data_IF_621772387653
#
_entry.id   IF_621772387653
#
_cell.length_a   1.000
_cell.length_b   1.000
_cell.length_c   1.000
_cell.angle_alpha   90.00
_cell.angle_beta   90.00
_cell.angle_gamma   90.00
#
_symmetry.space_group_name_H-M   'P 1'
#
loop_
_entity.id
_entity.type
_entity.pdbx_description
1 polymer ?
#
# COMPACT_ATOMS: atom_id res chain seq x y z
N UNK A 1 -14.33 10.00 -0.02
CA UNK A 1 -14.50 9.16 -0.79
C UNK A 1 -14.86 9.58 -2.10
N UNK A 2 -16.03 10.56 -2.23
CA UNK A 2 -16.44 11.25 -3.37
C UNK A 2 -15.50 11.90 -3.92
N UNK A 3 -14.60 12.53 -3.34
CA UNK A 3 -13.64 12.96 -4.11
C UNK A 3 -12.58 12.22 -4.81
N UNK A 4 -12.21 11.02 -4.60
CA UNK A 4 -11.40 10.11 -5.04
C UNK A 4 -11.88 9.71 -6.48
N UNK A 5 -13.20 9.66 -6.10
CA UNK A 5 -14.34 9.37 -7.82
C UNK A 5 -13.90 10.67 -8.82
N UNK A 6 -14.39 11.78 -7.88
CA UNK A 6 -14.01 12.97 -8.74
C UNK A 6 -12.63 12.59 -9.78
N UNK A 7 -11.42 12.55 -8.60
CA UNK A 7 -9.97 12.71 -8.96
C UNK A 7 -10.04 11.21 -10.04
N UNK A 8 -10.97 10.44 -10.51
CA UNK A 8 -10.81 9.42 -11.44
C UNK A 8 -9.99 8.09 -10.86
N UNK A 9 -10.48 7.66 -9.68
CA UNK A 9 -10.34 6.70 -8.87
C UNK A 9 -10.85 5.58 -8.82
N UNK A 10 -11.33 4.57 -9.12
CA UNK A 10 -12.01 3.46 -8.91
C UNK A 10 -12.93 3.06 -10.27
N UNK A 11 -12.04 3.60 -11.81
CA UNK A 11 -12.78 2.96 -12.52
C UNK A 11 -12.52 1.80 -12.83
N UNK A 12 -12.73 1.50 -13.98
CA UNK A 12 -13.04 -0.30 -14.37
C UNK A 12 -11.27 -0.56 -14.21
N UNK A 13 -10.20 0.09 -14.74
CA UNK A 13 -8.83 0.02 -14.71
C UNK A 13 -7.86 0.54 -13.59
N UNK A 14 -8.66 1.08 -12.75
CA UNK A 14 -7.71 1.40 -11.76
C UNK A 14 -7.55 0.27 -10.76
N UNK A 15 -6.13 -0.77 -10.87
CA UNK A 15 -5.90 -1.54 -9.96
C UNK A 15 -5.24 -1.13 -8.69
N UNK A 16 -5.76 -0.13 -8.28
CA UNK A 16 -4.72 0.07 -6.86
C UNK A 16 -6.06 -0.34 -5.75
N UNK A 17 -5.36 -0.32 -4.76
CA UNK A 17 -6.18 -1.00 -3.61
C UNK A 17 -7.22 -0.03 -3.54
N UNK A 18 -6.97 1.33 -3.48
CA UNK A 18 -8.08 2.66 -3.38
C UNK A 18 -9.22 2.43 -4.21
N UNK A 19 -8.58 1.79 -5.99
CA UNK A 19 -9.55 1.96 -6.99
C UNK A 19 -10.49 0.42 -6.20
N UNK A 20 -10.23 -0.77 -6.14
CA UNK A 20 -10.48 -2.15 -5.41
C UNK A 20 -11.53 -1.49 -4.60
N UNK A 21 -10.95 -0.56 -3.37
CA UNK A 21 -12.53 -0.63 -2.35
C UNK A 21 -13.18 0.57 -2.59
N UNK A 22 -13.17 1.42 -3.41
CA UNK A 22 -14.14 2.36 -4.18
C UNK A 22 -15.10 1.14 -5.52
N UNK A 23 -15.06 0.62 -6.28
CA UNK A 23 -15.75 -0.16 -6.83
C UNK A 23 -16.47 -1.45 -6.30
N UNK A 24 -15.22 -2.40 -5.44
CA UNK A 24 -15.82 -3.55 -4.93
C UNK A 24 -16.44 -3.21 -3.73
N UNK A 25 -16.62 -2.55 -2.66
CA UNK A 25 -16.66 -2.18 -1.07
C UNK A 25 -17.76 -0.58 -1.10
N UNK A 26 -19.03 -0.44 -1.99
CA UNK A 26 -19.83 0.64 -2.13
C UNK A 26 -20.14 0.95 -0.72
N UNK A 27 -20.43 -0.60 -0.30
CA UNK A 27 -21.43 -0.28 1.36
C UNK A 27 -20.59 0.25 2.31
N UNK A 28 -18.92 0.22 2.28
CA UNK A 28 -18.23 0.79 3.41
C UNK A 28 -18.39 2.28 3.66
N UNK A 29 -18.83 2.69 1.97
CA UNK A 29 -18.69 4.43 2.19
C UNK A 29 -20.28 4.75 2.46
N UNK A 30 -21.74 4.03 2.97
CA UNK A 30 -23.18 4.10 2.83
C UNK A 30 -23.33 5.10 4.20
N UNK A 31 -22.59 5.19 5.26
CA UNK A 31 -22.75 5.56 6.47
C UNK A 31 -21.25 5.23 7.55
N UNK A 32 -21.25 5.95 8.55
CA UNK A 32 -20.29 5.96 9.42
C UNK A 32 -20.18 4.18 10.02
N UNK A 33 -21.26 3.65 10.12
CA UNK A 33 -21.24 2.80 11.02
C UNK A 33 -20.75 1.55 9.83
N UNK A 34 -20.83 1.86 8.71
CA UNK A 34 -20.30 0.71 7.66
C UNK A 34 -19.01 0.93 7.56
N UNK A 35 -18.42 2.41 7.58
CA UNK A 35 -16.90 2.67 6.98
C UNK A 35 -16.54 2.24 8.45
N UNK A 36 -16.68 2.05 9.94
CA UNK A 36 -16.13 1.29 11.28
C UNK A 36 -16.40 0.01 10.91
N UNK A 37 -16.86 -0.41 10.69
CA UNK A 37 -16.94 -2.10 10.26
C UNK A 37 -16.07 -2.51 9.16
N UNK A 38 -15.78 -1.58 8.00
CA UNK A 38 -14.81 -1.45 7.32
C UNK A 38 -13.22 -0.96 7.71
N UNK A 39 -13.42 -0.44 8.30
CA UNK A 39 -11.72 0.02 9.32
C UNK A 39 -11.53 -1.05 10.11
N UNK A 40 -12.21 -2.06 11.30
CA UNK A 40 -12.01 -2.89 11.66
C UNK A 40 -11.91 -4.41 10.75
N UNK A 41 -12.44 -4.65 9.63
CA UNK A 41 -11.75 -5.17 8.76
C UNK A 41 -10.42 -5.04 7.92
N UNK A 42 -10.07 -3.86 7.97
CA UNK A 42 -8.62 -3.48 7.21
C UNK A 42 -7.78 -4.00 8.51
N UNK A 43 -8.12 -3.34 9.79
CA UNK A 43 -7.19 -3.28 10.66
C UNK A 43 -6.89 -5.18 11.25
N UNK A 44 -8.29 -5.77 10.92
CA UNK A 44 -8.02 -7.06 11.58
C UNK A 44 -7.14 -8.36 10.85
N UNK A 45 -6.90 -7.83 9.26
CA UNK A 45 -5.97 -8.13 8.50
C UNK A 45 -4.30 -8.37 8.82
N UNK A 46 -4.09 -7.93 9.90
CA UNK A 46 -2.73 -7.52 10.91
C UNK A 46 -2.50 -9.05 11.03
N UNK A 47 -3.31 -9.81 12.05
CA UNK A 47 -3.63 -10.91 12.49
C UNK A 47 -3.79 -11.93 11.73
N UNK A 48 -3.07 -12.86 12.75
CA UNK A 48 -2.29 -14.35 12.19
C UNK A 48 -4.12 -15.01 11.64
N UNK A 49 -4.93 -14.87 13.17
CA UNK A 49 -6.34 -15.89 12.73
C UNK A 49 -7.27 -15.40 12.01
N UNK A 50 -6.98 -14.14 11.68
CA UNK A 50 -7.99 -13.61 9.87
C UNK A 50 -8.10 -14.19 9.31
N UNK A 51 -8.99 -15.10 8.83
CA UNK A 51 -9.63 -15.49 7.62
C UNK A 51 -8.96 -15.19 6.40
N UNK A 52 -8.80 -15.26 5.59
CA UNK A 52 -8.56 -14.91 4.09
C UNK A 52 -7.86 -15.81 3.13
N UNK A 53 -8.03 -15.43 1.44
CA UNK A 53 -7.72 -16.24 0.98
C UNK A 53 -6.45 -17.04 0.65
N UNK A 54 -6.30 -18.44 -0.27
CA UNK A 54 -4.91 -18.96 -0.13
C UNK A 54 -4.12 -17.65 -0.90
N UNK A 55 -2.93 -18.05 -0.24
CA UNK A 55 -1.91 -16.89 -1.24
C UNK A 55 -1.53 -15.60 -0.28
N UNK A 56 -2.78 -15.00 0.30
CA UNK A 56 -2.56 -13.71 0.95
C UNK A 56 -1.90 -14.47 2.27
N UNK A 57 -1.26 -12.79 2.80
CA UNK A 57 -0.59 -13.11 3.70
C UNK A 57 -1.39 -12.31 5.00
N UNK A 58 -0.69 -12.11 6.83
CA UNK A 58 -1.05 -10.74 7.25
C UNK A 58 -0.25 -9.83 6.78
N UNK A 59 -1.29 -8.46 6.65
CA UNK A 59 -0.93 -7.03 6.26
C UNK A 59 -1.60 -6.18 7.25
N UNK A 60 -0.34 -5.13 7.36
CA UNK A 60 -0.38 -4.47 8.35
C UNK A 60 -1.17 -2.92 7.28
N UNK A 61 -2.32 -2.50 7.41
CA UNK A 61 -2.73 -1.51 6.56
C UNK A 61 -2.41 0.01 7.53
N UNK A 62 -1.59 0.95 6.91
CA UNK A 62 -1.76 2.26 7.78
C UNK A 62 -2.54 3.41 6.62
N UNK A 63 -3.22 4.64 7.28
CA UNK A 63 -3.42 5.65 6.25
C UNK A 63 -2.59 6.80 7.19
N UNK A 64 -2.85 7.60 5.75
CA UNK A 64 -1.96 8.59 5.76
C UNK A 64 -2.85 10.32 5.42
N UNK A 65 -3.29 11.09 6.68
CA UNK A 65 -4.48 11.68 7.09
C UNK A 65 -3.55 13.02 7.28
N UNK A 66 -4.38 14.06 6.86
CA UNK A 66 -4.24 15.27 7.20
C UNK A 66 -5.59 16.00 7.66
N UNK A 67 -5.62 15.98 9.44
CA UNK A 67 -6.73 16.49 9.79
C UNK A 67 -7.64 14.89 9.31
N UNK A 68 -9.28 15.84 9.02
CA UNK A 68 -10.07 14.98 8.35
C UNK A 68 -9.76 14.23 6.77
N UNK A 69 -8.89 15.17 5.96
CA UNK A 69 -8.31 14.64 4.68
C UNK A 69 -7.62 13.31 4.24
N UNK A 70 -8.18 11.98 4.14
CA UNK A 70 -7.38 11.07 3.53
C UNK A 70 -6.38 11.85 2.37
N UNK A 71 -5.16 11.22 2.63
CA UNK A 71 -4.27 11.67 1.07
C UNK A 71 -3.48 10.08 0.30
N UNK A 72 -3.96 9.05 1.05
CA UNK A 72 -3.36 8.12 0.62
C UNK A 72 -3.03 6.87 2.10
N UNK A 73 -2.87 5.56 1.54
CA UNK A 73 -2.34 4.63 2.26
C UNK A 73 -1.15 3.65 1.84
N UNK A 74 -0.83 3.21 2.80
CA UNK A 74 0.39 2.10 2.72
C UNK A 74 0.50 0.73 3.55
N UNK A 75 0.39 -0.53 2.62
CA UNK A 75 0.02 -1.94 3.15
C UNK A 75 1.52 -2.38 3.61
N UNK A 76 1.56 -2.89 4.51
CA UNK A 76 3.17 -4.20 4.79
C UNK A 76 2.44 -5.33 5.04
N UNK A 77 2.66 -6.17 4.12
CA UNK A 77 2.81 -7.29 4.43
C UNK A 77 3.84 -8.53 4.85
N UNK A 78 2.82 -9.11 5.97
CA UNK A 78 3.80 -9.35 7.17
C UNK A 78 4.98 -10.41 6.75
N UNK A 79 5.01 -11.24 5.36
CA UNK A 79 6.29 -11.61 5.01
C UNK A 79 5.86 -12.03 3.42
N UNK A 80 6.78 -12.62 2.55
CA UNK A 80 6.59 -13.08 1.27
C UNK A 80 6.03 -14.77 1.13
N UNK A 81 5.13 -14.92 0.13
CA UNK A 81 5.10 -15.58 -0.96
C UNK A 81 5.58 -15.75 -2.07
N UNK A 82 6.21 -16.94 -2.96
CA UNK A 82 6.23 -16.48 -3.85
C UNK A 82 6.33 -15.79 -5.17
N UNK A 83 4.61 -15.52 -5.25
CA UNK A 83 4.69 -14.57 -6.03
C UNK A 83 4.92 -13.39 -5.83
N UNK A 84 4.44 -13.08 -4.28
CA UNK A 84 4.76 -11.30 -3.81
C UNK A 84 6.49 -11.24 -3.83
N UNK A 85 6.96 -12.64 -3.46
CA UNK A 85 8.76 -12.07 -4.06
C UNK A 85 8.95 -11.82 -5.61
N UNK A 86 8.19 -12.07 -6.62
CA UNK A 86 8.08 -12.06 -7.88
C UNK A 86 7.97 -10.86 -7.93
N UNK A 87 6.75 -10.54 -7.47
CA UNK A 87 6.00 -8.69 -8.19
C UNK A 87 5.37 -8.06 -7.39
N UNK A 88 5.05 -8.63 -6.04
CA UNK A 88 4.32 -8.18 -4.80
C UNK A 88 4.91 -7.09 -4.13
N UNK A 89 5.95 -8.08 -3.45
CA UNK A 89 6.66 -6.56 -2.24
C UNK A 89 6.14 -7.13 -1.31
N UNK A 90 7.05 -6.54 -0.04
CA UNK A 90 5.98 -6.31 1.28
C UNK A 90 5.55 -5.24 1.66
N UNK A 91 5.74 -3.99 0.57
CA UNK A 91 5.56 -2.69 0.93
C UNK A 91 4.16 -2.18 -1.23
N UNK A 92 3.81 -1.97 -0.46
CA UNK A 92 2.68 -1.67 -1.74
C UNK A 92 1.92 -0.15 -1.46
N UNK A 93 1.89 0.87 -1.65
CA UNK A 93 1.12 2.57 -1.27
C UNK A 93 0.77 2.90 -2.46
N UNK A 94 -0.06 4.15 -2.30
CA UNK A 94 -1.15 5.07 -3.27
C UNK A 94 -1.18 6.13 -2.52
N UNK A 95 -0.96 7.25 -3.05
CA UNK A 95 -1.71 8.62 -3.08
C UNK A 95 -2.22 9.43 -3.72
N UNK A 96 -3.27 9.74 -3.48
CA UNK A 96 -4.30 10.72 -4.34
C UNK A 96 -3.80 11.18 -5.21
N UNK A 97 -4.18 11.45 -6.23
CA UNK A 97 -4.06 12.21 -7.39
C UNK A 97 -3.64 13.89 -6.83
N UNK A 98 -4.58 14.54 -6.29
CA UNK A 98 -4.40 16.26 -6.04
C UNK A 98 -3.32 16.11 -5.04
N UNK A 99 -2.69 14.78 -4.42
CA UNK A 99 -1.72 14.99 -3.20
C UNK A 99 -0.46 14.73 -3.60
N UNK A 100 -0.17 13.92 -4.79
CA UNK A 100 0.86 13.76 -5.19
C UNK A 100 1.75 14.91 -6.01
N UNK A 101 2.98 14.49 -5.73
CA UNK A 101 4.07 15.04 -6.12
C UNK A 101 4.59 16.69 -4.82
N UNK A 102 4.03 15.73 -3.66
CA UNK A 102 3.83 16.37 -2.47
C UNK A 102 4.72 16.01 -1.35
N UNK A 103 5.69 14.87 -1.73
CA UNK A 103 6.40 13.93 -0.76
C UNK A 103 5.77 13.37 0.39
N UNK A 104 4.85 13.63 0.27
CA UNK A 104 3.61 12.09 0.76
C UNK A 104 4.18 10.92 0.94
N UNK A 105 4.48 10.26 -0.57
CA UNK A 105 4.77 8.68 -0.61
C UNK A 105 6.15 8.59 -0.31
N UNK A 106 6.97 9.37 -0.07
CA UNK A 106 8.13 9.41 0.50
C UNK A 106 8.13 9.22 1.79
N UNK A 107 7.58 10.29 3.07
CA UNK A 107 7.34 10.29 4.19
C UNK A 107 6.40 9.04 4.67
N UNK A 108 5.45 8.24 3.98
CA UNK A 108 5.21 6.94 3.99
C UNK A 108 5.70 5.88 4.14
N UNK A 109 6.51 5.60 3.32
CA UNK A 109 7.32 4.70 3.20
C UNK A 109 8.53 4.98 4.12
N UNK A 110 9.18 5.66 4.60
CA UNK A 110 10.16 6.26 5.56
C UNK A 110 9.56 5.62 6.71
N UNK A 111 8.26 5.94 6.85
CA UNK A 111 7.15 5.54 8.68
C UNK A 111 6.97 4.23 8.50
N UNK A 112 6.94 3.90 7.13
CA UNK A 112 6.53 2.00 7.33
C UNK A 112 7.61 1.07 7.40
N UNK A 113 8.58 1.78 7.03
CA UNK A 113 10.21 1.08 7.32
C UNK A 113 10.69 0.60 8.80
N UNK A 114 9.97 1.84 9.57
CA UNK A 114 9.90 1.54 11.13
C UNK A 114 8.71 0.89 11.39
N UNK A 115 7.53 0.53 10.96
CA UNK A 115 6.26 -0.52 11.59
C UNK A 115 6.91 -1.69 10.86
N UNK A 116 7.55 -1.99 9.76
CA UNK A 116 8.20 -3.30 8.70
C UNK A 116 9.26 -3.72 10.04
N UNK A 117 10.17 -2.95 10.75
CA UNK A 117 10.89 -3.12 11.36
C UNK A 117 10.48 -3.71 12.78
N UNK A 118 9.64 -3.06 13.41
CA UNK A 118 8.59 -3.64 14.26
C UNK A 118 8.00 -5.37 14.15
N UNK A 119 7.46 -5.72 12.89
CA UNK A 119 7.14 -6.45 12.43
C UNK A 119 8.11 -7.65 12.79
N UNK A 120 9.54 -7.82 12.81
CA UNK A 120 10.56 -8.56 12.40
C UNK A 120 11.22 -8.04 11.04
N UNK A 121 10.45 -7.41 10.11
CA UNK A 121 11.00 -7.51 8.69
C UNK A 121 12.78 -6.74 8.69
N UNK A 122 13.55 -7.01 8.61
CA UNK A 122 14.69 -6.43 8.32
C UNK A 122 15.27 -5.99 7.35
N UNK A 123 14.65 -6.63 6.21
CA UNK A 123 14.95 -5.56 4.34
C UNK A 123 13.51 -5.98 3.75
N UNK A 124 13.10 -5.04 3.53
CA UNK A 124 11.99 -5.00 2.47
C UNK A 124 11.91 -4.94 1.50
N UNK A 125 11.36 -6.15 0.74
CA UNK A 125 11.30 -5.99 -0.67
C UNK A 125 9.82 -5.02 -1.17
N UNK A 126 10.33 -3.92 -1.92
CA UNK A 126 9.48 -2.82 -2.73
C UNK A 126 9.94 -2.71 -3.83
N UNK A 127 7.86 -3.22 -4.58
CA UNK A 127 8.61 -3.28 -6.14
C UNK A 127 7.68 -2.11 -6.55
N UNK A 128 7.90 -1.44 -7.90
CA UNK A 128 7.40 -0.22 -8.92
C UNK A 128 7.39 -1.11 -10.39
N UNK A 129 6.36 -0.41 -11.06
CA UNK A 129 6.23 -0.53 -12.46
C UNK A 129 7.98 0.07 -13.35
N UNK A 130 8.42 -0.55 -14.11
CA UNK A 130 9.47 0.21 -14.88
C UNK A 130 8.88 1.76 -15.01
N UNK A 131 8.06 1.82 -15.83
CA UNK A 131 7.48 3.38 -16.11
C UNK A 131 6.77 3.90 -14.67
N UNK A 132 6.54 3.56 -13.71
CA UNK A 132 6.56 4.64 -12.47
C UNK A 132 8.13 5.05 -12.25
N UNK A 133 8.51 6.26 -12.40
CA UNK A 133 9.25 7.08 -12.10
C UNK A 133 9.38 7.33 -11.14
N UNK A 134 7.67 8.11 -10.61
CA UNK A 134 7.55 8.63 -9.41
C UNK A 134 7.49 7.39 -8.02
N UNK A 135 7.29 6.17 -8.32
CA UNK A 135 7.83 5.15 -7.38
C UNK A 135 9.14 4.76 -7.31
N UNK A 136 10.22 4.62 -7.96
CA UNK A 136 11.25 4.65 -8.34
C UNK A 136 11.48 5.47 -7.32
N UNK A 137 11.74 6.39 -7.40
CA UNK A 137 12.35 7.71 -6.65
C UNK A 137 11.98 7.84 -5.27
N UNK A 138 10.62 7.56 -5.20
CA UNK A 138 10.50 7.49 -3.78
C UNK A 138 10.99 6.62 -3.13
N UNK A 139 11.02 4.94 -3.55
CA UNK A 139 12.11 4.27 -3.20
C UNK A 139 13.38 4.07 -3.23
N UNK A 140 14.41 4.71 -4.19
CA UNK A 140 15.70 5.17 -4.13
C UNK A 140 15.81 6.30 -2.85
N UNK A 141 15.03 7.40 -2.86
CA UNK A 141 15.15 8.32 -1.22
C UNK A 141 15.29 7.86 -0.19
N UNK A 142 14.44 6.63 -0.04
CA UNK A 142 14.39 5.21 1.38
C UNK A 142 15.46 4.86 1.31
N UNK A 143 16.57 5.23 0.08
CA UNK A 143 17.32 3.96 0.53
C UNK A 143 17.46 2.63 -0.16
N UNK A 144 16.58 2.15 -1.03
CA UNK A 144 16.31 1.26 -2.01
C UNK A 144 17.19 0.72 -3.01
N UNK A 145 17.69 -0.40 -2.77
CA UNK A 145 18.80 -0.89 -3.82
C UNK A 145 18.03 -1.86 -4.61
N UNK A 146 18.08 -1.19 -6.05
CA UNK A 146 17.79 -1.93 -7.07
C UNK A 146 18.50 -3.57 -7.32
N UNK A 147 17.65 -5.04 -7.30
CA UNK A 147 18.22 -6.10 -7.08
C UNK A 147 17.94 -6.13 -8.80
N UNK A 148 16.92 -6.66 -9.28
CA UNK A 148 16.69 -6.69 -10.74
C UNK A 148 15.30 -6.40 -11.32
N UNK A 149 15.40 -6.88 -12.45
CA UNK A 149 14.06 -6.21 -13.16
C UNK A 149 12.74 -7.68 -13.69
N UNK A 150 11.74 -7.82 -13.02
CA UNK A 150 10.93 -9.29 -13.47
C UNK A 150 9.75 -8.74 -13.65
N UNK A 151 9.03 -9.54 -14.57
CA UNK A 151 7.91 -9.27 -15.15
C UNK A 151 7.31 -7.42 -15.31
N UNK A 152 8.19 -6.77 -15.91
CA UNK A 152 8.01 -5.63 -15.85
C UNK A 152 8.14 -4.89 -14.51
N UNK A 153 8.32 -5.29 -13.51
CA UNK A 153 8.26 -4.53 -12.13
C UNK A 153 10.18 -4.50 -11.37
N UNK A 154 10.25 -3.20 -11.22
CA UNK A 154 11.83 -3.19 -10.58
C UNK A 154 11.36 -3.64 -9.26
N UNK A 155 12.43 -4.41 -8.76
CA UNK A 155 12.44 -4.84 -7.73
C UNK A 155 13.45 -4.35 -6.43
N UNK A 156 13.16 -3.65 -5.36
CA UNK A 156 14.24 -3.47 -4.82
C UNK A 156 14.06 -3.35 -2.87
N UNK A 157 15.35 -3.81 -2.21
CA UNK A 157 15.24 -3.99 -1.19
C UNK A 157 16.31 -3.16 -0.56
N UNK A 158 14.56 -2.45 0.53
CA UNK A 158 15.14 -1.34 1.20
C UNK A 158 15.57 -1.58 2.98
N UNK A 159 16.60 -1.18 3.37
CA UNK A 159 17.15 -1.92 4.99
C UNK A 159 15.73 -0.74 6.19
N UNK A 160 15.08 -1.97 6.60
CA UNK A 160 13.96 -1.05 8.02
C UNK A 160 14.77 -0.30 8.52
N UNK A 161 13.82 0.31 9.46
CA UNK A 161 14.67 1.33 10.39
C UNK A 161 14.19 0.96 11.92
#
# INVERSE_FOLDING_TARGET
MAEFRAEGRGVADDHSVIGHYLRDLPEAWSSDESFRAFAQEVRAQRLEETPRPEGYVPDTELWWVDGDEFLGRIGIRHRLTPALLETGGHIGYDVRPSARRRGHATAMLREALIVARGLGIETALVTCDVDNIGSRAVIERNGGVLEDEREGKLRFWVRTR
#
